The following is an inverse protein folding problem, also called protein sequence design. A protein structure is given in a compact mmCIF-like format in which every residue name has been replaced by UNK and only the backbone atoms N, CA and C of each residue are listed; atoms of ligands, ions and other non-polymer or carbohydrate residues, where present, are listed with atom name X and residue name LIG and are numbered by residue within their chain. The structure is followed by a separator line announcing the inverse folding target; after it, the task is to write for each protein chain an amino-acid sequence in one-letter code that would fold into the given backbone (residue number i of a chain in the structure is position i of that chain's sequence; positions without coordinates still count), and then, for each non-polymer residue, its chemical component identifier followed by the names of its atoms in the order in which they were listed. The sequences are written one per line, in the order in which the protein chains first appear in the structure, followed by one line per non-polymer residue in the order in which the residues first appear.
data_IF_089628350830
#
_entry.id   IF_089628350830
#
_cell.length_a   1.000
_cell.length_b   1.000
_cell.length_c   1.000
_cell.angle_alpha   90.00
_cell.angle_beta   90.00
_cell.angle_gamma   90.00
#
_symmetry.space_group_name_H-M   'P 1'
#
loop_
_entity.id
_entity.type
_entity.pdbx_description
1 polymer ?
#
# COMPACT_ATOMS: atom_id res chain seq x y z
N UNK A 1 -74.40 0.24 38.00
CA UNK A 1 -73.49 -0.11 36.65
C UNK A 1 -72.76 1.18 35.65
N UNK A 2 -71.53 0.57 35.98
CA UNK A 2 -70.51 1.66 35.59
C UNK A 2 -70.44 1.05 34.50
N UNK A 3 -70.01 1.76 32.78
CA UNK A 3 -69.30 1.42 31.80
C UNK A 3 -67.76 2.06 31.69
N UNK A 4 -66.82 0.99 32.22
CA UNK A 4 -65.56 1.43 31.32
C UNK A 4 -65.46 1.20 30.20
N UNK A 5 -65.11 2.71 29.63
CA UNK A 5 -65.02 3.05 27.95
C UNK A 5 -63.45 2.75 28.04
N UNK A 6 -62.77 1.44 27.10
CA UNK A 6 -61.58 1.07 26.76
C UNK A 6 -60.59 2.20 25.99
N UNK A 7 -60.29 3.53 25.68
CA UNK A 7 -59.29 4.10 24.74
C UNK A 7 -58.30 3.36 24.18
N UNK A 8 -58.18 3.07 22.86
CA UNK A 8 -57.15 2.21 22.23
C UNK A 8 -55.83 3.40 22.19
N UNK A 9 -54.57 2.75 22.83
CA UNK A 9 -53.40 3.39 22.70
C UNK A 9 -52.82 3.43 21.54
N UNK A 10 -52.59 4.63 21.24
CA UNK A 10 -51.77 5.55 20.15
C UNK A 10 -50.17 4.48 19.96
N UNK A 11 -50.18 4.17 18.91
CA UNK A 11 -48.50 3.24 19.04
C UNK A 11 -48.02 4.86 18.42
N UNK A 12 -47.02 4.86 19.58
CA UNK A 12 -46.13 5.85 18.58
C UNK A 12 -45.21 5.12 17.72
N UNK A 13 -45.64 5.58 16.29
CA UNK A 13 -44.68 5.49 15.19
C UNK A 13 -43.21 6.41 15.36
N UNK A 14 -42.17 5.35 16.11
CA UNK A 14 -41.19 6.42 16.11
C UNK A 14 -40.91 6.54 14.56
N UNK A 15 -41.08 8.06 14.05
CA UNK A 15 -40.56 8.89 13.12
C UNK A 15 -38.69 8.56 13.19
N UNK A 16 -38.52 7.51 12.19
CA UNK A 16 -37.20 7.42 11.50
C UNK A 16 -37.10 9.27 10.93
N UNK A 17 -35.98 9.67 11.64
CA UNK A 17 -35.42 10.82 11.61
C UNK A 17 -35.11 11.03 9.76
N UNK A 18 -35.20 11.91 9.25
CA UNK A 18 -34.85 11.69 7.79
C UNK A 18 -33.54 12.46 7.97
N UNK A 19 -32.44 11.58 7.63
CA UNK A 19 -30.90 11.74 7.89
C UNK A 19 -31.02 13.06 6.97
N UNK A 20 -30.44 14.38 7.32
CA UNK A 20 -30.22 15.53 6.65
C UNK A 20 -29.16 14.96 5.88
N UNK A 21 -29.30 14.92 4.21
CA UNK A 21 -28.28 15.08 3.49
C UNK A 21 -27.41 16.43 3.51
N UNK A 22 -26.48 16.31 3.61
CA UNK A 22 -25.47 17.58 3.60
C UNK A 22 -25.16 18.22 2.32
N UNK A 23 -24.54 19.71 2.63
CA UNK A 23 -23.97 20.52 1.33
C UNK A 23 -23.03 19.66 0.46
N UNK A 24 -21.87 19.22 1.51
CA UNK A 24 -20.74 19.08 0.82
C UNK A 24 -20.56 17.49 2.05
N UNK A 25 -19.84 16.75 1.13
CA UNK A 25 -18.44 15.43 2.21
C UNK A 25 -17.23 15.85 2.44
N UNK A 26 -17.16 16.38 3.33
CA UNK A 26 -15.38 16.59 3.51
C UNK A 26 -14.61 15.49 4.31
N UNK A 27 -13.63 15.01 3.44
CA UNK A 27 -12.62 13.66 3.95
C UNK A 27 -11.65 14.48 4.29
N UNK A 28 -11.05 14.20 5.23
CA UNK A 28 -9.50 14.33 6.20
C UNK A 28 -9.00 12.99 5.78
N UNK A 29 -7.54 13.79 5.31
CA UNK A 29 -6.16 13.22 5.07
C UNK A 29 -4.97 14.06 5.46
N UNK A 30 -3.53 13.02 6.33
CA UNK A 30 -2.41 13.93 6.61
C UNK A 30 -2.28 12.98 5.51
N UNK A 31 -0.48 13.74 5.34
CA UNK A 31 -0.02 12.96 4.05
C UNK A 31 1.36 13.78 4.33
N UNK A 32 2.70 12.73 4.15
CA UNK A 32 4.01 13.34 4.44
C UNK A 32 4.46 14.14 3.10
N UNK A 33 3.70 15.92 3.02
CA UNK A 33 4.52 16.33 1.30
C UNK A 33 5.57 16.81 1.78
N UNK A 34 5.77 17.23 3.10
CA UNK A 34 7.43 17.56 3.32
C UNK A 34 8.15 16.50 4.06
N UNK A 35 9.21 16.14 4.02
CA UNK A 35 10.01 15.38 5.03
C UNK A 35 10.56 14.24 3.76
N UNK A 36 11.27 13.29 4.44
CA UNK A 36 11.97 12.16 4.28
C UNK A 36 10.93 11.51 2.68
N UNK A 37 9.83 11.37 3.60
CA UNK A 37 8.90 10.86 2.49
C UNK A 37 7.63 11.50 1.69
N UNK A 38 8.13 12.66 1.54
CA UNK A 38 7.62 13.54 0.46
C UNK A 38 7.43 12.96 -0.75
N UNK A 39 8.16 12.19 -1.65
CA UNK A 39 7.95 12.03 -2.75
C UNK A 39 6.68 10.79 -2.94
N UNK A 40 6.65 10.01 -2.01
CA UNK A 40 5.47 8.89 -1.72
C UNK A 40 4.16 9.18 -1.44
N UNK A 41 4.14 10.66 -0.37
CA UNK A 41 3.48 11.30 -0.16
C UNK A 41 2.63 12.04 -0.95
N UNK A 42 3.13 13.15 -1.96
CA UNK A 42 2.82 13.91 -3.23
C UNK A 42 2.33 12.71 -4.04
N UNK A 43 2.86 11.42 -4.17
CA UNK A 43 2.01 10.88 -5.03
C UNK A 43 0.79 10.40 -4.60
N UNK A 44 0.55 9.80 -3.06
CA UNK A 44 -0.95 9.42 -2.91
C UNK A 44 -1.86 10.79 -3.05
N UNK A 45 -1.18 12.09 -2.87
CA UNK A 45 -2.09 12.94 -2.62
C UNK A 45 -3.11 13.15 -4.15
N UNK A 46 -2.04 12.82 -5.20
CA UNK A 46 -2.57 12.39 -6.33
C UNK A 46 -3.53 11.61 -6.72
N UNK A 47 -3.45 9.84 -5.96
CA UNK A 47 -4.64 9.26 -6.38
C UNK A 47 -5.93 10.02 -5.38
N UNK A 48 -5.61 10.70 -4.36
CA UNK A 48 -6.82 10.94 -3.94
C UNK A 48 -7.72 12.08 -4.44
N UNK A 49 -6.50 12.96 -5.00
CA UNK A 49 -7.09 14.18 -5.64
C UNK A 49 -7.92 13.73 -7.05
N UNK A 50 -7.43 12.70 -7.53
CA UNK A 50 -7.93 12.00 -9.04
C UNK A 50 -8.79 11.38 -8.78
N UNK A 51 -9.16 10.30 -7.75
CA UNK A 51 -10.82 10.14 -7.37
C UNK A 51 -11.73 11.04 -7.31
N UNK A 52 -11.34 11.86 -6.11
CA UNK A 52 -12.31 13.02 -6.02
C UNK A 52 -12.66 13.71 -6.94
N UNK A 53 -12.05 13.89 -7.86
CA UNK A 53 -12.19 15.41 -9.22
C UNK A 53 -13.17 14.01 -9.95
N UNK A 54 -13.10 12.88 -10.39
CA UNK A 54 -13.65 12.31 -11.20
C UNK A 54 -14.71 12.11 -10.61
N UNK A 55 -15.14 11.79 -9.52
CA UNK A 55 -16.86 11.77 -8.98
C UNK A 55 -16.87 13.24 -8.94
N UNK A 56 -16.31 14.20 -8.38
CA UNK A 56 -16.96 15.53 -8.58
C UNK A 56 -17.48 15.90 -10.17
N UNK A 57 -16.91 15.39 -10.60
CA UNK A 57 -17.04 15.58 -12.43
C UNK A 57 -18.39 15.34 -12.93
N UNK A 58 -19.04 14.32 -12.49
CA UNK A 58 -19.94 13.48 -12.11
C UNK A 58 -21.16 14.47 -11.02
N UNK A 59 -21.18 15.31 -10.68
CA UNK A 59 -22.08 15.90 -9.67
C UNK A 59 -21.79 16.02 -8.64
N UNK A 60 -20.70 14.42 -7.79
CA UNK A 60 -20.67 14.56 -6.86
C UNK A 60 -21.09 13.13 -6.53
N UNK A 61 -20.80 12.46 -5.18
CA UNK A 61 -21.73 11.64 -4.67
C UNK A 61 -23.18 11.08 -4.56
N UNK A 62 -23.49 10.29 -4.52
CA UNK A 62 -25.04 10.04 -4.88
C UNK A 62 -25.30 9.62 -3.06
N UNK A 63 -25.68 10.54 -2.45
CA UNK A 63 -26.46 10.52 -0.84
C UNK A 63 -27.70 10.55 -1.02
N UNK A 64 -28.19 9.07 -0.60
CA UNK A 64 -29.78 8.86 -0.87
C UNK A 64 -30.88 9.66 -1.92
N UNK A 65 -30.33 9.89 -3.14
CA UNK A 65 -30.66 10.30 -4.47
C UNK A 65 -30.31 12.01 -4.97
N UNK A 66 -29.76 12.37 -3.86
CA UNK A 66 -29.13 13.60 -4.27
C UNK A 66 -27.10 13.75 -4.26
N UNK A 67 -27.07 14.30 -5.19
CA UNK A 67 -25.83 14.38 -5.59
C UNK A 67 -24.82 15.38 -4.41
N UNK A 68 -23.76 15.29 -4.33
CA UNK A 68 -23.42 15.77 -3.12
C UNK A 68 -22.19 16.08 -3.17
N UNK A 69 -21.50 16.97 -3.16
CA UNK A 69 -19.79 17.54 -3.80
C UNK A 69 -19.35 16.80 -2.27
N UNK A 70 -17.39 16.53 -3.27
CA UNK A 70 -16.63 15.94 -2.26
C UNK A 70 -15.43 16.94 -2.25
N UNK A 71 -15.11 17.36 -0.93
CA UNK A 71 -14.08 18.30 -0.63
C UNK A 71 -12.98 17.28 0.46
N UNK A 72 -11.73 17.20 -0.68
CA UNK A 72 -10.21 16.89 0.78
C UNK A 72 -9.80 17.61 1.05
N UNK A 73 -9.13 17.80 2.44
CA UNK A 73 -8.74 18.56 3.35
C UNK A 73 -7.51 17.68 3.75
N UNK A 74 -6.10 18.28 2.95
CA UNK A 74 -4.69 17.35 2.85
C UNK A 74 -4.16 18.20 4.10
N UNK A 75 -3.36 17.63 5.27
CA UNK A 75 -2.38 18.85 5.97
C UNK A 75 -1.42 17.80 5.76
N UNK A 76 -0.47 18.70 6.05
CA UNK A 76 1.52 17.83 5.71
C UNK A 76 1.51 17.45 7.06
N UNK A 77 2.02 16.19 7.44
CA UNK A 77 2.60 15.60 8.40
C UNK A 77 3.71 15.38 8.56
N UNK A 78 4.52 16.11 7.83
CA UNK A 78 6.13 15.90 7.47
C UNK A 78 6.87 14.71 7.91
N UNK A 79 6.52 13.58 8.18
CA UNK A 79 6.89 12.57 8.14
C UNK A 79 6.83 11.89 9.81
N UNK A 80 6.40 13.18 10.65
CA UNK A 80 6.32 12.94 11.55
C UNK A 80 4.92 12.24 12.71
N UNK A 81 5.11 10.89 13.06
CA UNK A 81 4.28 9.92 14.10
C UNK A 81 2.94 11.06 14.64
N UNK A 82 4.19 11.55 15.43
CA UNK A 82 3.25 12.62 16.40
C UNK A 82 2.29 13.91 15.91
N UNK A 83 2.78 14.37 14.92
CA UNK A 83 2.00 15.15 13.89
C UNK A 83 1.35 14.82 13.53
N UNK A 84 0.94 13.92 12.32
CA UNK A 84 0.42 12.75 11.76
C UNK A 84 -0.80 12.56 13.18
N UNK A 85 -0.61 12.09 14.27
CA UNK A 85 -1.73 11.96 15.03
C UNK A 85 -2.20 13.29 15.57
N UNK A 86 -1.70 14.35 16.13
CA UNK A 86 -1.78 15.76 16.49
C UNK A 86 -3.49 16.01 15.65
N UNK A 87 -2.76 16.48 13.60
CA UNK A 87 -3.65 16.88 12.81
C UNK A 87 -4.89 15.88 12.42
N UNK A 88 -4.67 14.13 12.62
CA UNK A 88 -5.78 13.68 12.32
C UNK A 88 -6.75 14.04 13.72
N UNK A 89 -6.79 14.41 14.65
CA UNK A 89 -7.31 14.58 16.00
C UNK A 89 -7.69 16.00 15.63
N UNK A 90 -7.31 16.48 14.87
CA UNK A 90 -7.27 18.23 14.83
C UNK A 90 -8.70 17.99 13.82
N UNK A 91 -8.40 17.38 12.36
CA UNK A 91 -9.48 17.05 11.24
C UNK A 91 -10.65 16.53 11.71
N UNK A 92 -10.73 16.09 13.13
CA UNK A 92 -12.00 15.43 13.95
C UNK A 92 -12.87 16.14 14.33
N UNK A 93 -12.04 16.59 15.48
CA UNK A 93 -12.72 17.49 16.16
C UNK A 93 -13.08 19.17 15.88
N UNK A 94 -12.03 19.56 15.06
CA UNK A 94 -12.25 21.22 14.61
C UNK A 94 -12.49 20.85 13.25
N UNK A 95 -12.21 20.57 12.32
CA UNK A 95 -12.44 20.34 10.83
C UNK A 95 -13.84 19.74 10.55
N UNK A 96 -13.76 19.16 11.41
CA UNK A 96 -15.36 18.05 11.33
C UNK A 96 -15.32 17.44 10.66
N UNK A 97 -14.64 16.52 9.78
CA UNK A 97 -14.42 16.00 8.90
C UNK A 97 -15.60 14.62 8.73
N UNK A 98 -16.18 14.25 7.85
CA UNK A 98 -17.01 12.95 7.59
C UNK A 98 -16.24 11.92 8.03
N UNK A 99 -15.30 11.31 6.93
CA UNK A 99 -14.74 10.35 6.87
C UNK A 99 -13.21 10.74 6.63
N UNK A 100 -11.88 9.71 6.87
CA UNK A 100 -10.52 9.82 7.07
C UNK A 100 -10.29 8.79 5.73
N UNK A 101 -9.14 9.12 4.88
CA UNK A 101 -8.11 8.85 3.94
C UNK A 101 -6.88 8.88 4.83
N UNK A 102 -5.89 7.70 4.43
CA UNK A 102 -4.36 7.52 5.38
C UNK A 102 -3.83 7.86 4.92
N UNK A 103 -2.77 8.10 5.52
CA UNK A 103 -1.05 8.73 5.38
C UNK A 103 -0.23 7.43 4.77
N UNK A 104 0.66 7.93 4.63
CA UNK A 104 2.20 7.19 4.35
C UNK A 104 3.15 7.44 5.25
N UNK A 105 3.55 6.49 6.37
CA UNK A 105 4.15 4.74 6.00
C UNK A 105 3.13 4.41 6.44
N UNK A 106 3.72 2.78 7.11
CA UNK A 106 2.98 2.14 7.83
C UNK A 106 2.80 2.36 9.44
N UNK A 107 4.17 3.03 9.83
CA UNK A 107 4.31 3.53 11.06
C UNK A 107 3.29 5.01 11.54
N UNK A 108 3.02 5.60 9.95
CA UNK A 108 2.23 6.87 10.33
C UNK A 108 0.53 6.40 10.43
N UNK A 109 0.24 5.20 9.73
CA UNK A 109 -0.97 4.70 9.42
C UNK A 109 -1.38 4.00 10.75
N UNK A 110 -0.31 2.82 11.56
CA UNK A 110 -0.32 2.45 12.66
C UNK A 110 -0.80 3.50 13.64
N UNK A 111 -0.55 4.39 13.79
CA UNK A 111 -0.71 5.56 14.81
C UNK A 111 -1.75 5.73 14.37
N UNK A 112 -2.37 6.20 13.46
CA UNK A 112 -3.47 7.22 13.21
C UNK A 112 -4.78 6.05 13.42
N UNK A 113 -4.50 4.49 12.89
CA UNK A 113 -5.66 3.97 12.88
C UNK A 113 -6.29 3.96 14.34
N UNK A 114 -5.33 3.84 15.48
CA UNK A 114 -6.20 4.22 16.83
C UNK A 114 -6.73 5.62 17.50
N UNK A 115 -6.68 6.44 16.49
CA UNK A 115 -7.44 7.70 16.38
C UNK A 115 -8.67 7.52 15.97
N UNK A 116 -8.65 6.96 14.79
CA UNK A 116 -9.86 6.86 13.84
C UNK A 116 -10.81 5.85 14.71
N UNK A 117 -9.91 4.39 14.98
CA UNK A 117 -10.87 3.56 15.73
C UNK A 117 -11.54 4.07 16.70
N UNK A 118 -11.08 4.50 17.93
CA UNK A 118 -11.61 5.57 18.99
C UNK A 118 -12.78 6.75 18.81
N UNK A 119 -12.41 7.57 17.48
CA UNK A 119 -13.54 8.59 17.09
C UNK A 119 -14.68 8.11 16.69
N UNK A 120 -14.47 6.51 15.90
CA UNK A 120 -15.20 5.79 15.31
C UNK A 120 -15.79 6.49 14.03
N UNK A 121 -14.57 6.52 13.08
CA UNK A 121 -15.00 7.45 11.53
C UNK A 121 -13.97 6.05 10.75
N UNK A 122 -14.64 5.82 9.72
CA UNK A 122 -14.16 5.19 8.26
C UNK A 122 -13.13 5.96 8.07
N UNK A 123 -12.13 4.59 8.06
CA UNK A 123 -10.21 5.45 8.14
C UNK A 123 -10.05 4.21 6.56
N UNK A 124 -10.13 4.49 5.67
CA UNK A 124 -9.55 3.73 4.12
C UNK A 124 -8.07 4.07 3.94
N UNK A 125 -7.16 3.14 4.57
CA UNK A 125 -5.84 3.46 3.56
C UNK A 125 -5.25 3.33 2.63
N UNK A 126 -4.24 3.63 1.90
CA UNK A 126 -3.30 3.27 0.73
C UNK A 126 -1.95 3.19 0.56
N UNK A 127 -1.87 3.44 2.33
CA UNK A 127 0.06 3.54 2.82
C UNK A 127 0.30 2.65 3.95
N UNK A 128 -0.20 1.80 4.20
CA UNK A 128 0.03 1.27 5.53
C UNK A 128 -0.27 -0.39 4.97
N UNK A 129 0.54 -1.40 5.15
CA UNK A 129 0.33 -2.65 4.77
C UNK A 129 1.21 -3.47 6.01
N UNK A 130 1.41 -3.25 6.79
CA UNK A 130 1.87 -4.07 7.54
C UNK A 130 0.58 -4.96 8.46
N UNK A 131 0.72 -5.98 8.91
CA UNK A 131 -0.41 -7.04 9.62
C UNK A 131 -0.67 -6.35 10.76
N UNK A 132 -0.20 -6.10 11.79
CA UNK A 132 0.13 -5.22 12.75
C UNK A 132 -0.86 -3.99 12.97
N UNK A 133 -1.38 -3.89 11.89
CA UNK A 133 -2.56 -2.46 11.83
C UNK A 133 -3.32 -3.00 12.06
N UNK A 134 -4.06 -4.42 11.41
CA UNK A 134 -5.39 -4.87 11.07
C UNK A 134 -5.49 -6.37 11.91
N UNK A 135 -4.72 -6.56 12.94
CA UNK A 135 -4.21 -7.34 13.64
C UNK A 135 -4.95 -6.91 15.06
N UNK A 136 -5.67 -5.91 15.34
CA UNK A 136 -6.13 -5.15 16.56
C UNK A 136 -7.37 -5.17 16.33
N UNK A 137 -7.98 -5.72 16.02
CA UNK A 137 -9.12 -6.32 15.64
C UNK A 137 -10.00 -4.81 16.14
N UNK A 138 -9.28 -3.72 15.31
CA UNK A 138 -10.30 -2.77 14.74
C UNK A 138 -11.36 -2.78 13.82
N UNK A 139 -12.62 -2.08 14.25
CA UNK A 139 -13.72 -2.04 13.19
C UNK A 139 -13.94 -1.13 12.49
N UNK A 140 -13.06 0.19 12.48
CA UNK A 140 -13.19 1.40 11.81
C UNK A 140 -11.90 1.30 10.36
N UNK A 141 -11.22 0.71 10.71
CA UNK A 141 -10.00 0.32 9.98
C UNK A 141 -9.96 -0.72 8.58
N UNK A 142 -9.99 0.10 6.95
CA UNK A 142 -9.92 -0.41 5.98
C UNK A 142 -9.08 -0.18 5.12
N UNK A 143 -7.82 -1.60 4.67
CA UNK A 143 -6.90 -0.97 3.92
C UNK A 143 -6.59 -1.33 2.76
N UNK A 144 -6.59 -1.16 1.64
CA UNK A 144 -6.36 -1.47 -0.16
C UNK A 144 -4.82 -2.35 0.04
N UNK A 145 -4.02 -1.73 0.58
CA UNK A 145 -2.67 -2.37 0.61
C UNK A 145 -2.76 -4.33 0.80
N UNK A 146 -2.11 -5.13 0.50
CA UNK A 146 -2.23 -6.81 0.52
C UNK A 146 -0.86 -6.55 1.08
N UNK A 147 -1.12 -7.83 2.39
CA UNK A 147 0.27 -8.08 3.42
C UNK A 147 1.31 -7.77 2.82
N UNK A 148 2.35 -7.32 3.03
CA UNK A 148 3.72 -7.14 3.32
C UNK A 148 4.62 -8.40 3.18
N UNK A 149 3.92 -9.81 3.94
CA UNK A 149 4.51 -11.03 3.95
C UNK A 149 4.34 -11.89 2.73
N UNK A 150 3.30 -11.40 2.10
CA UNK A 150 2.67 -11.95 0.85
C UNK A 150 3.72 -11.11 -0.11
N UNK A 151 3.89 -9.78 0.25
CA UNK A 151 5.44 -9.28 -0.91
C UNK A 151 6.49 -10.12 -1.20
N UNK A 152 7.18 -10.32 0.19
CA UNK A 152 8.47 -10.92 0.12
C UNK A 152 8.54 -12.45 -0.15
N UNK A 153 7.15 -13.15 -0.11
CA UNK A 153 6.69 -14.63 -0.65
C UNK A 153 6.38 -14.53 -2.29
N UNK A 154 6.12 -13.61 -2.60
CA UNK A 154 6.27 -13.52 -4.06
C UNK A 154 7.14 -13.21 -4.81
N UNK A 155 8.28 -12.54 -4.06
CA UNK A 155 9.44 -13.09 -4.91
C UNK A 155 10.10 -14.05 -4.57
N UNK A 156 9.94 -14.83 -3.01
CA UNK A 156 10.66 -15.71 -3.60
C UNK A 156 10.17 -17.22 -4.06
N UNK A 157 8.84 -16.84 -4.31
CA UNK A 157 8.00 -17.50 -5.13
C UNK A 157 8.82 -17.87 -6.90
N UNK A 158 9.32 -16.56 -7.24
CA UNK A 158 9.89 -16.80 -8.62
C UNK A 158 11.30 -17.26 -8.19
N UNK A 159 11.90 -16.58 -7.37
CA UNK A 159 13.45 -17.03 -6.90
C UNK A 159 13.46 -18.94 -7.10
N UNK A 160 12.51 -19.33 -6.74
CA UNK A 160 12.15 -20.79 -6.52
C UNK A 160 12.07 -21.64 -7.44
N UNK A 161 11.55 -20.92 -8.47
CA UNK A 161 11.60 -21.31 -9.86
C UNK A 161 12.30 -21.28 -10.49
N UNK A 162 13.33 -19.81 -10.34
CA UNK A 162 14.63 -19.87 -11.12
C UNK A 162 15.82 -21.24 -10.14
N UNK A 163 15.64 -21.29 -9.43
CA UNK A 163 16.78 -22.41 -8.77
C UNK A 163 16.16 -23.38 -8.81
N UNK A 164 14.67 -23.76 -9.01
CA UNK A 164 14.12 -25.28 -10.12
C UNK A 164 14.68 -25.03 -11.31
N UNK A 165 14.73 -24.12 -11.45
CA UNK A 165 15.20 -24.28 -13.58
C UNK A 165 16.43 -24.23 -13.72
N UNK A 166 17.67 -24.33 -12.08
CA UNK A 166 19.11 -24.50 -11.98
C UNK A 166 19.73 -23.53 -12.59
N UNK A 167 19.48 -22.15 -12.32
CA UNK A 167 19.58 -21.15 -12.74
C UNK A 167 20.51 -20.43 -11.34
N UNK A 168 19.93 -20.78 -10.52
CA UNK A 168 20.48 -20.35 -9.19
C UNK A 168 20.69 -21.40 -7.97
N UNK A 169 22.23 -21.18 -7.23
CA UNK A 169 22.46 -22.08 -6.28
C UNK A 169 21.22 -22.59 -5.07
N UNK A 170 21.84 -23.79 -5.25
CA UNK A 170 21.06 -24.80 -4.10
C UNK A 170 21.92 -25.47 -3.15
N UNK A 171 21.91 -25.01 -1.77
CA UNK A 171 20.44 -24.13 -1.01
C UNK A 171 21.59 -23.11 -1.76
N UNK A 172 20.75 -21.64 -1.72
CA UNK A 172 20.98 -20.35 -1.95
C UNK A 172 21.25 -19.82 -0.86
N UNK A 173 21.97 -19.12 -0.31
CA UNK A 173 22.67 -18.32 0.78
C UNK A 173 21.71 -17.13 0.56
N UNK A 174 20.88 -16.56 1.30
CA UNK A 174 20.11 -15.56 1.84
C UNK A 174 20.82 -14.57 2.66
N UNK A 175 20.84 -13.24 2.66
CA UNK A 175 21.05 -12.25 3.20
C UNK A 175 19.90 -11.30 3.41
N UNK A 176 19.11 -11.07 4.23
CA UNK A 176 17.54 -10.18 4.59
C UNK A 176 18.66 -8.98 5.36
N UNK A 177 18.27 -7.88 5.10
CA UNK A 177 18.31 -6.58 5.58
C UNK A 177 16.99 -5.82 5.25
N UNK A 178 16.68 -5.45 6.94
CA UNK A 178 15.07 -4.91 6.91
C UNK A 178 14.86 -3.34 7.75
N UNK A 179 14.04 -2.89 7.54
CA UNK A 179 13.77 -1.62 8.64
C UNK A 179 13.40 -1.65 9.25
N UNK A 180 13.57 -1.52 11.11
CA UNK A 180 13.56 -1.72 11.95
C UNK A 180 11.77 -1.35 12.61
N UNK A 181 10.54 -1.79 11.62
CA UNK A 181 9.49 -1.23 12.00
C UNK A 181 8.65 -2.66 11.63
N UNK A 182 7.49 -2.49 12.03
CA UNK A 182 6.46 -3.70 12.08
C UNK A 182 6.40 -3.75 9.84
N UNK A 183 6.40 -3.27 9.38
CA UNK A 183 6.40 -3.55 7.59
C UNK A 183 8.10 -4.19 7.31
N UNK A 184 8.85 -3.54 7.99
CA UNK A 184 10.60 -4.43 7.66
C UNK A 184 10.35 -5.93 8.46
N UNK A 185 9.40 -5.86 9.52
CA UNK A 185 9.54 -7.32 10.36
C UNK A 185 8.32 -8.17 9.63
N UNK A 186 7.73 -7.73 8.98
CA UNK A 186 6.60 -8.44 8.05
C UNK A 186 7.17 -9.28 7.03
N UNK A 187 8.18 -7.95 6.24
CA UNK A 187 9.21 -8.37 4.71
C UNK A 187 9.50 -9.75 5.44
N UNK A 188 10.60 -9.48 6.88
CA UNK A 188 11.32 -10.52 7.09
C UNK A 188 10.47 -11.94 7.42
N UNK A 189 9.73 -11.89 7.89
CA UNK A 189 8.79 -13.21 8.38
C UNK A 189 8.61 -13.66 7.24
N UNK A 190 8.20 -13.34 6.17
CA UNK A 190 7.41 -13.79 4.90
C UNK A 190 8.69 -14.57 3.92
N UNK A 191 10.00 -13.71 4.44
CA UNK A 191 11.15 -14.44 3.49
C UNK A 191 11.27 -16.09 4.60
N UNK A 192 11.55 -15.73 5.94
CA UNK A 192 11.79 -16.68 6.99
C UNK A 192 10.86 -17.61 6.60
N UNK A 193 9.48 -17.70 7.26
CA UNK A 193 8.70 -18.50 6.64
C UNK A 193 8.31 -19.29 5.17
N UNK A 194 9.15 -18.59 4.72
CA UNK A 194 9.01 -19.42 3.24
C UNK A 194 10.32 -19.98 2.67
N UNK A 195 11.65 -19.67 3.27
CA UNK A 195 12.49 -20.44 3.73
C UNK A 195 12.90 -21.74 4.53
N UNK A 196 11.88 -21.66 5.47
CA UNK A 196 11.36 -22.38 6.28
C UNK A 196 10.16 -24.42 5.86
N UNK A 197 9.76 -23.37 5.01
CA UNK A 197 8.84 -24.24 3.95
C UNK A 197 9.07 -25.18 2.97
N UNK A 198 10.37 -24.66 2.43
CA UNK A 198 11.40 -25.19 1.60
C UNK A 198 12.66 -25.15 2.42
N UNK A 199 12.51 -26.31 2.85
CA UNK A 199 13.81 -26.59 3.79
C UNK A 199 14.76 -27.65 2.81
N UNK A 200 15.68 -26.96 2.93
CA UNK A 200 17.18 -27.41 2.23
C UNK A 200 17.03 -26.86 0.72
N UNK A 201 16.41 -25.92 0.32
CA UNK A 201 16.34 -24.61 -0.69
C UNK A 201 17.58 -23.34 -0.16
N UNK A 202 17.21 -23.09 0.90
CA UNK A 202 17.83 -21.39 1.61
C UNK A 202 18.32 -21.65 2.67
N UNK A 203 19.82 -20.99 2.68
CA UNK A 203 20.03 -20.92 3.75
C UNK A 203 20.16 -19.13 4.20
N UNK A 204 19.51 -18.86 5.17
CA UNK A 204 19.67 -17.72 5.73
C UNK A 204 21.04 -17.35 6.50
N UNK A 205 22.07 -16.43 6.21
CA UNK A 205 23.10 -16.15 6.72
C UNK A 205 23.50 -15.17 7.19
N UNK A 206 22.70 -14.31 6.55
CA UNK A 206 22.24 -12.39 7.31
C UNK A 206 21.05 -12.19 7.36
N UNK A 207 20.74 -11.94 8.44
CA UNK A 207 19.52 -11.23 9.37
C UNK A 207 20.10 -10.08 10.27
N UNK A 208 19.25 -8.96 9.47
CA UNK A 208 20.00 -7.47 10.47
C UNK A 208 19.04 -6.11 10.03
N UNK A 209 18.47 -5.98 10.84
CA UNK A 209 17.61 -4.84 10.79
C UNK A 209 18.58 -3.45 10.90
N UNK A 210 17.65 -2.44 10.75
CA UNK A 210 18.52 -1.21 10.64
C UNK A 210 17.14 -0.14 10.73
N UNK A 211 17.52 0.92 11.77
CA UNK A 211 16.88 2.12 11.59
C UNK A 211 16.18 2.83 10.30
N UNK A 212 15.54 3.35 10.06
CA UNK A 212 14.72 4.35 9.28
C UNK A 212 15.65 5.76 8.84
N UNK A 213 15.80 6.39 7.93
CA UNK A 213 16.43 7.93 7.65
C UNK A 213 18.24 6.93 7.93
N UNK A 214 18.82 6.30 7.87
CA UNK A 214 19.39 5.54 8.15
C UNK A 214 20.54 6.60 6.75
N UNK A 215 21.97 6.99 7.11
CA UNK A 215 22.79 7.48 6.82
C UNK A 215 24.08 6.63 6.05
N UNK A 216 24.38 5.78 7.36
CA UNK A 216 25.85 4.81 7.02
C UNK A 216 25.06 3.64 7.29
N UNK A 217 25.32 2.61 6.53
CA UNK A 217 25.15 1.07 6.36
C UNK A 217 26.23 0.39 6.16
N UNK A 218 27.25 0.84 5.89
CA UNK A 218 28.84 0.01 5.99
C UNK A 218 28.68 -1.14 6.87
N UNK A 219 28.10 -1.21 8.13
CA UNK A 219 28.44 -2.40 8.99
C UNK A 219 27.53 -3.41 8.63
N UNK A 220 26.32 -3.19 8.29
CA UNK A 220 25.67 -4.43 7.97
C UNK A 220 25.98 -4.54 6.23
N UNK A 221 25.95 -3.76 5.62
CA UNK A 221 26.73 -4.19 4.04
C UNK A 221 28.14 -5.15 4.43
N UNK A 222 28.92 -4.78 5.18
CA UNK A 222 30.01 -5.75 5.67
C UNK A 222 29.70 -6.98 6.21
N UNK A 223 28.86 -6.87 7.09
CA UNK A 223 27.86 -8.74 7.43
C UNK A 223 27.85 -9.26 6.13
N UNK A 224 26.96 -8.76 5.25
CA UNK A 224 25.79 -9.33 3.96
C UNK A 224 27.69 -9.53 3.21
N UNK A 225 28.83 -8.90 3.14
CA UNK A 225 29.98 -9.33 2.54
C UNK A 225 30.50 -10.41 3.10
N UNK A 226 30.81 -10.77 4.11
CA UNK A 226 31.24 -11.71 5.16
C UNK A 226 30.87 -13.13 4.85
N UNK A 227 29.08 -13.07 4.50
CA UNK A 227 28.37 -14.28 4.54
C UNK A 227 28.83 -15.11 3.42
N UNK A 228 29.16 -14.13 2.14
CA UNK A 228 29.32 -14.13 0.88
C UNK A 228 27.72 -14.96 0.33
N UNK A 229 26.54 -14.20 0.77
CA UNK A 229 25.18 -14.63 -0.03
C UNK A 229 24.89 -14.49 -1.37
N UNK A 230 23.98 -15.59 -1.82
CA UNK A 230 23.80 -15.77 -2.93
C UNK A 230 22.74 -14.14 -3.56
N UNK A 231 21.78 -14.31 -2.58
CA UNK A 231 20.47 -13.69 -2.44
C UNK A 231 20.70 -12.49 -1.88
N UNK A 232 20.30 -11.39 -2.18
CA UNK A 232 20.52 -10.03 -1.23
C UNK A 232 18.97 -9.53 -1.06
N UNK A 233 18.47 -9.65 -0.11
CA UNK A 233 17.14 -9.31 0.14
C UNK A 233 16.59 -7.73 1.35
N UNK A 234 16.27 -6.67 0.61
CA UNK A 234 16.16 -6.02 1.78
C UNK A 234 14.58 -5.08 1.68
N UNK A 235 14.41 -4.94 2.81
CA UNK A 235 13.14 -4.07 2.60
C UNK A 235 13.64 -3.04 3.19
N UNK A 236 13.12 -1.70 2.50
CA UNK A 236 14.09 -0.28 2.78
C UNK A 236 12.36 0.98 2.23
N UNK A 237 12.55 1.65 3.24
CA UNK A 237 11.64 2.89 2.26
C UNK A 237 12.89 3.54 1.12
N UNK A 238 12.01 4.16 0.22
CA UNK A 238 12.92 4.97 -0.92
C UNK A 238 14.23 5.21 -0.32
N UNK A 239 14.87 6.51 0.58
CA UNK A 239 15.25 7.63 0.44
C UNK A 239 16.79 6.13 1.69
N UNK A 240 16.31 5.32 2.23
CA UNK A 240 17.23 4.36 2.94
C UNK A 240 17.63 3.76 1.77
N UNK A 241 16.74 2.94 0.91
CA UNK A 241 17.06 1.96 -0.45
C UNK A 241 18.04 2.77 -1.12
N UNK A 242 17.91 4.15 -1.80
CA UNK A 242 18.62 4.75 -2.27
C UNK A 242 20.40 5.16 -1.74
N UNK A 243 20.42 5.45 -0.28
CA UNK A 243 21.72 5.68 0.58
C UNK A 243 22.20 4.31 0.69
N UNK A 244 21.74 3.37 0.77
CA UNK A 244 22.07 1.82 0.91
C UNK A 244 22.43 1.21 0.07
N UNK A 245 21.69 1.34 -1.06
CA UNK A 245 22.21 0.67 -2.74
C UNK A 245 23.61 1.44 -3.21
N UNK A 246 23.52 2.76 -3.08
CA UNK A 246 24.93 3.76 -3.18
C UNK A 246 25.79 2.91 -2.64
N UNK A 247 25.64 3.01 -1.17
CA UNK A 247 27.09 2.05 -0.53
C UNK A 247 27.45 0.98 -0.62
N UNK A 248 26.37 0.13 -1.13
CA UNK A 248 26.16 -1.12 -1.79
C UNK A 248 27.05 -1.40 -2.68
N UNK A 249 27.03 -0.74 -4.13
CA UNK A 249 27.34 -0.68 -5.29
C UNK A 249 28.72 -0.30 -4.79
N UNK A 250 29.35 0.75 -3.90
CA UNK A 250 30.58 1.61 -3.86
C UNK A 250 31.59 0.44 -3.56
N UNK A 251 31.21 -0.91 -2.77
CA UNK A 251 31.76 -2.41 -2.30
C UNK A 251 32.32 -2.71 -3.44
N UNK A 252 31.67 -2.55 -4.40
CA UNK A 252 31.49 -4.06 -5.54
C UNK A 252 30.92 -5.21 -5.07
N UNK A 253 30.58 -5.44 -4.34
CA UNK A 253 29.50 -6.43 -4.22
C UNK A 253 28.26 -6.78 -5.61
N UNK A 254 28.40 -8.03 -5.79
CA UNK A 254 27.58 -8.75 -6.36
C UNK A 254 26.90 -9.91 -6.14
N UNK A 255 25.54 -9.94 -5.91
CA UNK A 255 24.72 -11.13 -6.25
C UNK A 255 24.18 -11.50 -7.01
N UNK A 256 23.62 -13.42 -6.96
CA UNK A 256 22.93 -13.66 -8.10
C UNK A 256 21.23 -13.02 -8.47
N UNK A 257 21.11 -12.16 -7.11
CA UNK A 257 19.58 -11.49 -6.96
C UNK A 257 19.34 -10.41 -5.86
N UNK A 258 19.21 -9.31 -6.44
CA UNK A 258 19.22 -7.87 -5.12
C UNK A 258 17.42 -7.96 -5.61
N UNK A 259 16.80 -7.53 -4.44
CA UNK A 259 15.56 -6.95 -4.52
C UNK A 259 15.94 -6.04 -2.82
N UNK A 260 14.47 -4.56 -3.24
CA UNK A 260 14.38 -3.52 -2.47
C UNK A 260 13.09 -3.62 -1.97
N UNK A 261 12.41 -4.41 -1.75
CA UNK A 261 10.57 -4.84 -2.02
C UNK A 261 10.45 -3.97 -2.73
N UNK A 262 9.10 -3.34 -2.55
CA UNK A 262 8.86 -2.46 -3.59
C UNK A 262 9.46 -1.42 -4.34
N UNK A 263 10.71 -0.62 -3.90
CA UNK A 263 11.30 0.13 -4.30
C UNK A 263 12.38 0.64 -5.51
N UNK A 264 12.83 -1.13 -5.59
CA UNK A 264 13.72 -0.68 -7.00
C UNK A 264 12.82 -0.45 -8.18
N UNK A 265 11.94 -0.56 -8.34
CA UNK A 265 11.28 -0.47 -10.18
C UNK A 265 10.62 1.27 -10.18
N UNK A 266 11.22 2.19 -8.71
CA UNK A 266 10.48 3.15 -8.78
C UNK A 266 11.10 4.47 -9.72
N UNK A 267 10.52 5.36 -10.41
CA UNK A 267 11.50 6.55 -11.31
C UNK A 267 12.51 7.03 -10.30
N UNK A 268 11.77 7.82 -8.81
CA UNK A 268 13.01 8.23 -8.50
C UNK A 268 14.32 7.74 -7.93
N UNK A 269 13.87 6.09 -7.47
CA UNK A 269 15.20 5.38 -7.57
C UNK A 269 16.04 5.56 -8.79
N UNK A 270 15.52 5.26 -9.82
CA UNK A 270 16.51 5.43 -11.50
C UNK A 270 17.21 6.84 -11.51
N UNK A 271 16.08 8.10 -11.22
CA UNK A 271 16.70 9.36 -11.08
C UNK A 271 18.29 9.43 -10.02
N UNK A 272 18.00 8.84 -9.04
CA UNK A 272 18.87 9.06 -8.29
C UNK A 272 20.31 8.08 -8.38
N UNK A 273 19.70 6.84 -9.33
CA UNK A 273 20.89 5.93 -9.85
C UNK A 273 21.92 5.58 -10.16
N UNK A 274 20.98 6.32 -11.54
CA UNK A 274 21.43 5.86 -12.88
C UNK A 274 20.58 4.56 -13.10
N UNK A 275 20.82 4.28 -14.47
CA UNK A 275 20.02 3.45 -15.03
C UNK A 275 20.92 1.99 -14.85
N UNK A 276 22.22 2.10 -14.90
CA UNK A 276 23.21 1.00 -14.49
C UNK A 276 22.91 0.28 -13.25
N UNK A 277 22.79 1.79 -12.13
CA UNK A 277 22.51 1.66 -10.49
C UNK A 277 21.15 0.73 -10.03
N UNK A 278 20.30 0.58 -11.01
CA UNK A 278 19.20 -0.22 -10.56
C UNK A 278 18.81 -1.37 -11.40
N UNK A 279 19.60 -1.56 -12.63
CA UNK A 279 19.83 -2.60 -13.35
C UNK A 279 19.54 -4.24 -12.45
N UNK A 280 19.25 -4.96 -13.16
CA UNK A 280 18.72 -6.25 -12.78
C UNK A 280 17.93 -6.09 -11.32
N UNK A 281 17.84 -5.27 -10.41
CA UNK A 281 16.82 -4.57 -9.52
C UNK A 281 15.74 -5.76 -9.63
N UNK A 282 14.94 -6.88 -8.65
CA UNK A 282 14.16 -7.20 -8.49
C UNK A 282 13.05 -6.54 -7.76
N UNK A 283 11.71 -6.41 -7.67
CA UNK A 283 10.87 -5.51 -7.23
C UNK A 283 9.12 -6.26 -7.33
N UNK A 284 8.57 -6.51 -5.67
CA UNK A 284 7.36 -6.96 -5.79
C UNK A 284 6.42 -5.83 -5.62
N UNK A 285 5.19 -5.62 -6.23
CA UNK A 285 4.80 -4.31 -5.98
C UNK A 285 3.34 -4.65 -5.93
N UNK A 286 2.54 -3.94 -5.67
CA UNK A 286 1.00 -3.55 -5.19
C UNK A 286 0.32 -3.63 -6.15
N UNK A 287 0.90 -3.21 -7.27
CA UNK A 287 0.12 -2.76 -8.17
C UNK A 287 1.14 -1.90 -9.82
N UNK A 288 1.01 -2.32 -11.14
CA UNK A 288 1.55 -2.24 -12.00
C UNK A 288 0.66 -1.29 -13.15
N UNK A 289 1.25 -0.62 -13.67
CA UNK A 289 0.51 0.18 -15.00
C UNK A 289 0.63 -1.32 -16.16
N UNK A 290 1.09 -2.03 -16.27
CA UNK A 290 1.20 -2.98 -17.41
C UNK A 290 0.12 -4.16 -16.85
N UNK A 291 -0.49 -4.04 -16.09
CA UNK A 291 -1.74 -5.23 -15.41
C UNK A 291 -2.97 -5.22 -16.23
N UNK A 292 -3.01 -4.63 -17.64
CA UNK A 292 -3.83 -4.25 -18.45
C UNK A 292 -3.95 -3.29 -19.64
N UNK A 293 -4.12 -3.56 -21.01
CA UNK A 293 -3.79 -2.13 -21.54
C UNK A 293 -5.47 -1.64 -22.18
N UNK A 294 -6.36 -1.74 -21.14
CA UNK A 294 -7.85 -1.87 -21.75
C UNK A 294 -8.66 -1.57 -20.11
N UNK A 295 -9.41 -1.31 -20.47
CA UNK A 295 -10.68 -0.80 -19.54
C UNK A 295 -10.19 0.00 -18.32
N UNK A 296 -10.43 -0.01 -16.85
CA UNK A 296 -10.01 0.44 -15.64
C UNK A 296 -9.07 0.97 -15.23
N UNK A 297 -8.04 0.23 -15.92
CA UNK A 297 -6.37 -0.04 -15.38
C UNK A 297 -6.23 1.36 -16.16
N UNK A 298 -6.11 0.85 -17.60
CA UNK A 298 -6.02 2.29 -18.87
C UNK A 298 -6.67 3.77 -18.52
N UNK A 299 -7.47 3.92 -18.56
CA UNK A 299 -8.38 5.11 -17.67
C UNK A 299 -7.30 5.29 -16.64
N UNK A 300 -7.33 4.82 -15.56
CA UNK A 300 -6.53 5.37 -14.59
C UNK A 300 -5.02 5.57 -15.00
N UNK A 301 -4.43 4.75 -15.50
CA UNK A 301 -3.08 5.60 -16.29
C UNK A 301 -2.94 7.11 -17.22
N UNK A 302 -4.31 6.91 -17.80
CA UNK A 302 -4.19 7.80 -18.99
C UNK A 302 -4.89 9.44 -18.35
N UNK A 303 -5.52 9.12 -17.03
CA UNK A 303 -5.78 9.98 -16.13
C UNK A 303 -4.61 10.61 -14.96
N UNK A 304 -3.99 9.50 -14.74
CA UNK A 304 -2.77 10.55 -13.72
C UNK A 304 -2.18 10.51 -15.26
N UNK A 305 -1.31 10.14 -16.35
CA UNK A 305 -0.49 10.87 -16.92
C UNK A 305 -1.03 12.52 -17.66
N UNK A 306 -2.58 12.27 -17.58
CA UNK A 306 -3.01 13.72 -18.48
C UNK A 306 -2.95 14.60 -17.21
N UNK A 307 -3.06 14.48 -15.96
CA UNK A 307 -3.15 15.46 -15.06
C UNK A 307 -2.21 15.82 -14.49
N UNK A 308 -0.74 14.78 -14.22
CA UNK A 308 0.33 15.39 -13.46
C UNK A 308 1.17 14.78 -14.69
N UNK A 309 1.87 14.58 -15.83
CA UNK A 309 2.32 14.62 -16.84
C UNK A 309 3.50 13.48 -16.56
N UNK A 310 3.56 12.58 -15.82
CA UNK A 310 4.18 11.42 -15.26
C UNK A 310 3.60 10.48 -15.59
N UNK A 311 4.11 8.73 -15.47
CA UNK A 311 3.53 7.87 -15.41
C UNK A 311 3.28 7.53 -14.08
N UNK A 312 1.53 6.44 -13.48
CA UNK A 312 1.58 6.55 -12.65
C UNK A 312 2.25 5.20 -11.38
N UNK A 313 2.66 5.26 -10.32
CA UNK A 313 3.34 4.58 -9.63
C UNK A 313 2.03 3.92 -8.56
N UNK A 314 2.34 2.47 -8.17
CA UNK A 314 1.75 1.48 -6.83
C UNK A 314 1.21 2.76 -6.05
N UNK A 315 1.66 3.91 -5.54
CA UNK A 315 1.09 4.81 -4.74
C UNK A 315 -0.19 5.58 -5.06
N UNK A 316 -0.25 6.33 -6.55
CA UNK A 316 -1.18 6.81 -7.10
C UNK A 316 -2.15 5.66 -6.90
N UNK A 317 -1.74 4.68 -7.40
CA UNK A 317 -3.02 3.46 -7.50
C UNK A 317 -4.01 3.00 -6.19
N UNK A 318 -3.04 2.33 -4.89
CA UNK A 318 -3.63 1.93 -3.66
C UNK A 318 -4.33 3.17 -3.60
N UNK A 319 -3.88 4.78 -3.25
CA UNK A 319 -4.63 5.78 -2.96
C UNK A 319 -5.76 6.29 -3.75
N UNK A 320 -5.84 6.08 -4.97
CA UNK A 320 -7.04 6.50 -5.83
C UNK A 320 -7.76 5.22 -5.62
N UNK A 321 -7.62 3.92 -5.37
CA UNK A 321 -8.85 3.15 -5.03
C UNK A 321 -9.22 3.21 -3.65
N UNK A 322 -7.94 3.28 -2.81
CA UNK A 322 -8.51 3.88 -1.06
C UNK A 322 -9.75 5.44 -1.39
N UNK A 323 -9.65 6.11 -2.03
CA UNK A 323 -10.87 7.06 -1.99
C UNK A 323 -11.97 6.50 -3.02
N UNK A 324 -11.80 5.62 -3.55
CA UNK A 324 -13.08 5.27 -4.45
C UNK A 324 -13.51 4.15 -3.40
N UNK A 325 -13.00 3.19 -2.98
CA UNK A 325 -14.02 2.34 -1.82
C UNK A 325 -14.47 3.29 -0.77
N UNK A 326 -14.22 4.24 -0.35
CA UNK A 326 -14.98 5.44 0.43
C UNK A 326 -15.86 6.06 -0.43
N UNK A 327 -15.78 6.47 -1.49
CA UNK A 327 -17.05 7.25 -2.02
C UNK A 327 -17.79 6.14 -2.35
N UNK A 328 -17.54 4.91 -3.13
CA UNK A 328 -18.74 3.91 -3.60
C UNK A 328 -19.35 3.47 -2.51
N UNK A 329 -18.78 3.30 -0.74
CA UNK A 329 -19.23 3.05 0.15
C UNK A 329 -20.60 3.32 1.03
N UNK A 330 -19.71 5.26 0.57
CA UNK A 330 -20.96 6.29 0.87
C UNK A 330 -22.31 6.42 -0.12
N UNK A 331 -21.92 5.99 -1.27
CA UNK A 331 -22.41 5.80 -2.71
C UNK A 331 -23.78 4.37 -1.93
N UNK A 332 -23.10 3.72 -1.98
CA UNK A 332 -24.41 2.41 -1.28
C UNK A 332 -24.91 2.37 0.05
N UNK A 333 -24.30 3.20 0.75
CA UNK A 333 -25.23 3.66 1.61
C UNK A 333 -26.50 4.28 2.17
N UNK A 334 -26.16 5.19 0.74
CA UNK A 334 -27.09 6.07 0.59
C UNK A 334 -26.62 7.37 1.96
N UNK A 335 -26.25 7.52 2.68
CA UNK A 335 -25.54 8.36 3.95
C UNK A 335 -24.71 8.86 3.97
N UNK A 336 -23.75 9.52 4.98
CA UNK A 336 -23.02 9.96 5.39
C UNK A 336 -22.91 9.25 6.91
N UNK A 337 -24.04 8.96 7.55
CA UNK A 337 -23.71 8.39 8.90
C UNK A 337 -22.08 7.61 8.80
N UNK A 338 -21.63 7.64 9.54
CA UNK A 338 -20.14 6.95 9.95
C UNK A 338 -20.52 5.81 10.00
N UNK A 339 -21.51 4.38 10.52
CA UNK A 339 -21.81 3.42 11.06
C UNK A 339 -22.17 2.98 10.16
N UNK A 340 -23.15 3.69 8.95
CA UNK A 340 -23.56 2.97 7.45
C UNK A 340 -22.33 2.14 6.60
N UNK A 341 -21.74 3.53 6.61
CA UNK A 341 -20.48 3.48 5.59
C UNK A 341 -19.76 2.56 5.92
N UNK A 342 -19.07 2.90 7.72
CA UNK A 342 -18.51 1.29 8.13
C UNK A 342 -19.00 0.15 7.65
N UNK A 343 -19.91 -0.14 7.98
CA UNK A 343 -20.69 -1.32 7.75
C UNK A 343 -21.07 -1.40 6.01
N UNK A 344 -21.03 -1.07 5.09
CA UNK A 344 -20.82 -1.13 3.62
C UNK A 344 -19.46 -1.28 3.07
N UNK A 345 -18.44 -0.25 4.12
CA UNK A 345 -17.17 -0.90 3.76
C UNK A 345 -16.82 -1.93 3.93
N UNK A 346 -17.50 -2.73 5.23
CA UNK A 346 -17.18 -4.09 5.66
C UNK A 346 -17.64 -5.05 4.68
N UNK A 347 -18.87 -4.67 4.06
CA UNK A 347 -19.26 -5.66 2.75
C UNK A 347 -18.98 -5.58 1.53
N UNK A 348 -17.98 -4.99 1.14
CA UNK A 348 -17.87 -4.03 -0.53
C UNK A 348 -17.14 -5.33 -0.52
N UNK A 349 -17.39 -5.36 -2.01
CA UNK A 349 -16.29 -5.23 -3.06
C UNK A 349 -17.08 -4.93 -4.77
N UNK A 350 -16.00 -4.00 -5.26
CA UNK A 350 -15.80 -3.63 -6.24
C UNK A 350 -14.80 -4.31 -7.26
N UNK A 351 -15.14 -3.64 -8.68
CA UNK A 351 -13.89 -3.67 -9.77
C UNK A 351 -13.18 -2.57 -9.51
N UNK A 352 -12.17 -3.24 -9.61
CA UNK A 352 -10.59 -2.22 -8.91
C UNK A 352 -9.22 -2.73 -10.29
N UNK A 353 -8.81 -1.48 -9.49
CA UNK A 353 -7.67 -1.40 -10.97
C UNK A 353 -6.06 -2.82 -10.28
N UNK A 354 -6.25 -2.97 -9.00
CA UNK A 354 -5.16 -3.64 -8.67
C UNK A 354 -5.77 -5.05 -8.89
N UNK A 355 -4.37 -6.04 -8.68
CA UNK A 355 -3.90 -6.95 -9.18
C UNK A 355 -4.84 -8.08 -9.56
N UNK A 356 -6.23 -8.30 -8.47
CA UNK A 356 -6.95 -9.36 -8.68
C UNK A 356 -8.06 -8.98 -9.60
N UNK A 357 -8.13 -7.35 -9.82
CA UNK A 357 -9.44 -6.91 -10.60
C UNK A 357 -10.16 -6.68 -9.74
N UNK A 358 -10.40 -6.73 -8.53
CA UNK A 358 -11.79 -6.66 -7.80
C UNK A 358 -10.51 -6.57 -5.77
N UNK A 359 -11.92 -5.14 -5.39
CA UNK A 359 -11.42 -4.55 -4.04
C UNK A 359 -12.16 -4.79 -3.08
N UNK A 360 -11.95 -5.80 -1.91
CA UNK A 360 -12.67 -6.10 -0.84
C UNK A 360 -11.69 -5.97 0.58
N UNK A 361 -12.78 -5.91 1.35
CA UNK A 361 -12.52 -5.84 3.14
C UNK A 361 -12.70 -6.76 4.04
N UNK A 362 -12.07 -7.83 3.33
CA UNK A 362 -12.08 -9.51 3.94
C UNK A 362 -11.73 -9.08 6.18
N UNK A 363 -12.89 -9.34 6.84
CA UNK A 363 -12.99 -8.87 8.17
C UNK A 363 -12.30 -10.13 9.24
N UNK A 364 -12.47 -11.04 8.47
CA UNK A 364 -11.46 -11.92 8.99
C UNK A 364 -9.78 -11.92 8.72
N UNK A 365 -9.69 -10.76 7.85
CA UNK A 365 -8.28 -10.32 8.16
C UNK A 365 -7.89 -9.08 8.43
N UNK A 366 -8.55 -8.83 9.62
CA UNK A 366 -9.06 -6.85 10.16
C UNK A 366 -9.69 -6.27 9.05
N UNK A 367 -9.97 -6.47 8.08
CA UNK A 367 -10.56 -5.25 7.21
C UNK A 367 -9.44 -4.83 5.80
N UNK A 368 -8.04 -5.33 5.96
CA UNK A 368 -7.60 -5.58 4.68
C UNK A 368 -7.12 -6.23 3.72
N UNK A 369 -7.00 -5.53 2.47
CA UNK A 369 -7.08 -5.99 1.10
C UNK A 369 -6.41 -7.23 1.03
N UNK A 370 -6.93 -8.69 0.59
CA UNK A 370 -6.27 -9.38 -0.20
C UNK A 370 -5.83 -9.60 -1.71
N UNK A 371 -4.78 -9.81 -2.43
CA UNK A 371 -4.41 -9.98 -3.77
C UNK A 371 -3.30 -10.55 -4.07
N UNK A 372 -3.19 -11.22 -5.25
CA UNK A 372 -1.61 -11.71 -5.53
C UNK A 372 -1.05 -10.01 -5.61
N UNK A 373 0.52 -10.20 -5.52
CA UNK A 373 1.42 -9.33 -6.22
C UNK A 373 2.04 -9.35 -7.52
N UNK A 374 2.62 -8.68 -7.94
CA UNK A 374 3.32 -8.49 -9.81
C UNK A 374 4.82 -8.02 -8.74
N UNK A 375 5.99 -9.59 -9.88
CA UNK A 375 7.11 -9.14 -9.69
C UNK A 375 7.52 -8.59 -10.67
N UNK A 376 8.75 -7.37 -10.57
CA UNK A 376 9.04 -6.76 -12.14
C UNK A 376 10.43 -6.77 -11.89
N UNK A 377 11.16 -6.44 -12.99
CA UNK A 377 13.00 -6.69 -12.96
C UNK A 377 12.94 -5.44 -13.88
N UNK A 378 13.93 -4.14 -12.99
CA UNK A 378 14.50 -3.49 -14.05
C UNK A 378 15.89 -4.38 -15.06
N UNK A 379 15.73 -3.81 -16.26
CA UNK A 379 16.43 -4.49 -17.19
C UNK A 379 17.13 -3.68 -17.86
N UNK A 380 18.71 -4.10 -18.62
CA UNK A 380 19.15 -2.92 -19.51
C UNK A 380 19.12 -2.05 -20.20
N UNK A 381 17.66 -2.31 -20.90
CA UNK A 381 16.85 -1.46 -21.67
C UNK A 381 16.73 -0.51 -21.28
N UNK A 382 16.59 -0.21 -20.13
CA UNK A 382 15.54 0.58 -19.41
C UNK A 382 14.04 0.27 -19.24
N UNK A 383 13.41 -0.92 -19.65
CA UNK A 383 12.28 -1.34 -19.14
C UNK A 383 11.94 -2.29 -18.00
N UNK A 384 10.92 -2.67 -17.34
CA UNK A 384 10.96 -2.99 -15.88
C UNK A 384 9.39 -3.81 -16.10
N UNK A 385 9.73 -4.93 -16.95
CA UNK A 385 8.29 -5.39 -17.18
C UNK A 385 7.78 -6.40 -16.44
N UNK A 386 6.65 -7.10 -15.96
CA UNK A 386 6.38 -7.61 -14.81
C UNK A 386 6.85 -9.07 -15.57
N UNK A 387 7.67 -9.93 -14.47
CA UNK A 387 7.96 -11.39 -15.06
C UNK A 387 7.38 -12.19 -13.93
N UNK A 388 6.28 -11.95 -12.59
CA UNK A 388 6.06 -12.79 -12.33
C UNK A 388 4.59 -12.53 -11.44
N UNK A 389 3.20 -13.18 -11.76
CA UNK A 389 3.28 -14.46 -12.16
C UNK A 389 3.07 -14.43 -13.58
N UNK A 390 3.39 -15.58 -14.06
CA UNK A 390 3.01 -15.81 -15.75
C UNK A 390 2.07 -15.41 -16.14
N UNK A 391 0.82 -15.63 -15.33
CA UNK A 391 -0.18 -14.96 -16.38
C UNK A 391 -0.50 -13.82 -17.11
N UNK A 392 -0.16 -12.70 -15.96
CA UNK A 392 -0.03 -11.17 -16.16
C UNK A 392 1.44 -10.48 -16.77
N UNK A 393 2.27 -11.81 -17.00
CA UNK A 393 3.81 -11.46 -17.51
C UNK A 393 4.17 -10.28 -18.83
N UNK A 394 4.87 -9.41 -18.83
CA UNK A 394 5.01 -8.76 -20.11
C UNK A 394 6.32 -8.76 -20.20
N UNK A 395 7.01 -9.76 -19.76
CA UNK A 395 8.20 -10.05 -20.34
C UNK A 395 8.77 -11.13 -19.60
N UNK A 396 10.39 -11.35 -19.44
CA UNK A 396 10.88 -12.25 -19.01
C UNK A 396 11.73 -11.77 -17.81
N UNK A 397 12.29 -12.34 -16.50
CA UNK A 397 13.44 -11.82 -15.86
C UNK A 397 14.97 -12.50 -16.15
N UNK A 398 16.14 -12.13 -15.89
CA UNK A 398 17.00 -12.53 -15.88
C UNK A 398 17.47 -12.96 -14.31
N UNK A 399 17.97 -14.12 -14.44
CA UNK A 399 18.50 -14.65 -13.22
C UNK A 399 19.68 -15.58 -13.97
N UNK A 400 20.86 -15.83 -13.25
CA UNK A 400 21.09 -14.96 -12.56
C UNK A 400 21.61 -13.45 -13.05
N UNK A 401 21.60 -12.78 -11.56
CA UNK A 401 22.68 -11.51 -12.57
C UNK A 401 23.88 -11.86 -13.47
N UNK A 402 23.67 -11.27 -14.58
CA UNK A 402 24.77 -11.64 -15.65
C UNK A 402 26.36 -11.34 -15.37
N UNK A 403 26.21 -9.86 -14.46
CA UNK A 403 27.10 -9.31 -14.13
C UNK A 403 27.71 -9.70 -12.78
N UNK A 404 27.11 -10.40 -12.06
CA UNK A 404 28.05 -11.43 -11.17
C UNK A 404 28.70 -12.76 -11.59
N UNK A 405 28.84 -12.94 -12.77
CA UNK A 405 28.90 -14.29 -12.90
C UNK A 405 30.16 -14.50 -13.59
N UNK A 406 31.29 -14.99 -12.60
CA UNK A 406 32.74 -15.01 -12.88
C UNK A 406 33.06 -16.17 -11.59
#
# INVERSE_FOLDING_TARGET
MLAVACAPSQSSREQAGSETVPDKIVIGSTLPLTGSESKAGGRMKQGYELAVELENRDGGVDVGGKKVRVELKLLDDTTDQAKAVNLAQRLITQDKVNFFLGTYSTALVEAQSTVAEQSKIPYVNGGGAATSIYGKGYKWIFGTLAPVENLATTEMEWIDQQQSAGKLAKPAKVAILWENTSHGEDFRKGIQDFAKAHAGNYQIVVDESFPLDGKDFSAVLSKVRGAKADLFMVDAHLPDFITMHRQYLSTKMCHQLVTYGARGSEADAREALGQDGVTYILSAVWWNKQLGDEGLNQEFVDAVKTKFGAEPEWYQATSYEAARALLTAVAKAGSVDKQKVRDTLSGLEIESILPSGKLSFPQDKGGQASYPFVVQQNLPDGTSPIIYPAEVATGKGVAPNPECGG
#
